data_IF_548172340837
#
_entry.id   IF_548172340837
#
_cell.length_a   1.000
_cell.length_b   1.000
_cell.length_c   1.000
_cell.angle_alpha   90.00
_cell.angle_beta   90.00
_cell.angle_gamma   90.00
#
_symmetry.space_group_name_H-M   'P 1'
#
loop_
_entity.id
_entity.type
_entity.pdbx_description
1 polymer ?
#
# COMPACT_ATOMS: atom_id res chain seq x y z
N UNK A 1 -1.89 -3.68 -30.20
CA UNK A 1 -1.39 -2.66 -29.69
C UNK A 1 -0.38 -1.68 -29.58
N UNK A 2 -0.43 -0.70 -29.70
CA UNK A 2 1.14 -0.15 -29.39
C UNK A 2 1.84 -0.31 -28.19
N UNK A 3 2.82 -0.30 -27.70
CA UNK A 3 3.09 -0.45 -26.69
C UNK A 3 3.80 0.78 -25.80
N UNK A 4 2.89 1.73 -24.77
CA UNK A 4 3.23 2.10 -24.59
C UNK A 4 3.63 2.47 -22.64
N UNK A 5 4.34 2.92 -22.41
CA UNK A 5 5.07 2.69 -20.94
C UNK A 5 5.11 4.35 -20.47
N UNK A 6 4.53 4.33 -19.29
CA UNK A 6 4.05 5.96 -18.70
C UNK A 6 4.47 5.87 -17.41
N UNK A 7 5.80 5.78 -16.85
CA UNK A 7 6.12 5.42 -14.96
C UNK A 7 6.85 6.38 -14.65
N UNK A 8 7.35 6.44 -13.47
CA UNK A 8 7.90 7.40 -12.79
C UNK A 8 8.79 5.65 -12.25
N UNK A 9 8.25 5.00 -11.37
CA UNK A 9 9.14 3.97 -11.23
C UNK A 9 8.52 2.31 -11.80
N UNK A 10 9.69 1.68 -12.68
CA UNK A 10 9.65 0.75 -13.81
C UNK A 10 10.36 -0.26 -12.71
N UNK A 11 9.93 -1.67 -13.10
CA UNK A 11 10.50 -3.30 -12.84
C UNK A 11 10.71 -3.76 -13.99
N UNK A 12 12.30 -4.27 -14.47
CA UNK A 12 12.62 -5.13 -15.37
C UNK A 12 12.66 -6.41 -14.67
N UNK A 13 12.43 -7.19 -15.84
CA UNK A 13 12.61 -9.04 -15.75
C UNK A 13 13.53 -9.38 -16.68
N UNK A 14 14.73 -9.18 -16.80
CA UNK A 14 15.72 -9.72 -17.81
C UNK A 14 15.38 -11.34 -17.47
N UNK A 15 14.82 -12.06 -18.63
CA UNK A 15 14.72 -13.49 -18.27
C UNK A 15 16.19 -14.07 -19.09
N UNK A 16 17.01 -15.25 -18.54
CA UNK A 16 17.92 -15.95 -19.00
C UNK A 16 19.43 -15.26 -19.33
N UNK A 17 19.90 -14.10 -18.31
CA UNK A 17 20.37 -12.92 -18.17
C UNK A 17 21.53 -12.97 -17.53
N UNK A 18 22.99 -13.52 -18.26
CA UNK A 18 24.25 -14.18 -17.19
C UNK A 18 25.17 -12.81 -16.84
N UNK A 19 24.34 -11.70 -17.50
CA UNK A 19 24.89 -10.14 -17.29
C UNK A 19 24.87 -9.81 -15.64
N UNK A 20 25.89 -9.01 -14.94
CA UNK A 20 26.43 -8.73 -14.07
C UNK A 20 25.27 -7.89 -13.93
N UNK A 21 24.10 -7.43 -12.75
CA UNK A 21 23.92 -6.62 -11.46
C UNK A 21 24.44 -5.13 -11.94
N UNK A 22 26.08 -5.16 -11.85
CA UNK A 22 26.56 -3.69 -12.09
C UNK A 22 26.16 -3.51 -13.60
N UNK A 23 26.96 -4.09 -14.27
CA UNK A 23 27.07 -3.97 -16.10
C UNK A 23 25.68 -3.58 -16.51
N UNK A 24 24.06 -4.39 -15.59
CA UNK A 24 23.03 -3.83 -16.46
C UNK A 24 22.33 -2.48 -16.00
N UNK A 25 22.88 -1.97 -14.63
CA UNK A 25 22.50 -0.68 -14.24
C UNK A 25 23.44 0.27 -15.22
N UNK A 26 24.58 -0.11 -15.45
CA UNK A 26 25.43 1.02 -15.85
C UNK A 26 24.97 1.11 -17.59
N UNK A 27 24.77 0.28 -18.48
CA UNK A 27 23.82 0.29 -19.87
C UNK A 27 22.80 1.01 -19.21
N UNK A 28 21.94 0.58 -18.46
CA UNK A 28 20.07 1.51 -18.38
C UNK A 28 20.65 2.99 -18.30
N UNK A 29 21.53 3.59 -17.09
CA UNK A 29 22.02 4.80 -16.92
C UNK A 29 22.91 5.59 -18.26
N UNK A 30 23.39 4.65 -19.03
CA UNK A 30 24.18 5.09 -20.57
C UNK A 30 22.93 5.75 -21.37
N UNK A 31 22.20 4.74 -21.71
CA UNK A 31 20.48 4.84 -22.39
C UNK A 31 19.97 6.13 -22.00
N UNK A 32 19.68 5.89 -20.84
CA UNK A 32 17.94 6.95 -19.92
C UNK A 32 19.37 8.33 -20.31
N UNK A 33 20.20 8.37 -19.99
CA UNK A 33 20.88 9.84 -20.50
C UNK A 33 21.29 10.03 -21.70
N UNK A 34 21.65 9.14 -22.73
CA UNK A 34 21.49 9.58 -24.74
C UNK A 34 20.05 10.26 -24.88
N UNK A 35 19.43 10.12 -23.75
CA UNK A 35 17.97 10.06 -24.45
C UNK A 35 18.20 11.73 -24.93
N UNK A 36 17.36 12.31 -25.79
CA UNK A 36 17.05 14.12 -26.07
C UNK A 36 16.82 14.84 -24.34
N UNK A 37 15.88 13.99 -24.02
CA UNK A 37 16.10 14.90 -22.65
C UNK A 37 16.63 13.44 -21.51
N UNK A 38 17.50 13.99 -21.10
CA UNK A 38 18.04 12.94 -20.01
C UNK A 38 17.52 12.70 -18.73
N UNK A 39 17.06 11.60 -18.39
CA UNK A 39 16.31 11.29 -17.25
C UNK A 39 17.79 10.91 -16.17
N UNK A 40 17.70 11.36 -14.99
CA UNK A 40 18.59 10.49 -13.99
C UNK A 40 17.80 9.64 -12.87
N UNK A 41 18.57 8.40 -12.68
CA UNK A 41 18.56 7.72 -12.00
C UNK A 41 18.13 8.69 -10.59
N UNK A 42 17.18 8.02 -9.44
CA UNK A 42 16.81 8.22 -8.30
C UNK A 42 17.66 7.96 -7.62
N UNK A 43 17.33 6.05 -7.74
CA UNK A 43 17.61 4.72 -6.78
C UNK A 43 17.41 3.56 -7.57
N UNK A 44 17.72 2.81 -7.32
CA UNK A 44 17.80 1.15 -7.93
C UNK A 44 18.23 0.10 -6.82
N UNK A 45 17.16 -1.04 -7.22
CA UNK A 45 17.58 -2.56 -6.73
C UNK A 45 17.55 -3.26 -7.92
N UNK A 46 19.21 -4.22 -7.62
CA UNK A 46 18.96 -4.96 -8.83
C UNK A 46 19.49 -6.34 -7.89
N UNK A 47 18.79 -7.30 -8.31
CA UNK A 47 18.95 -8.82 -7.58
C UNK A 47 18.94 -9.70 -9.06
N UNK A 48 19.84 -11.01 -8.93
CA UNK A 48 19.88 -12.52 -9.23
C UNK A 48 18.54 -12.86 -8.63
N UNK A 49 18.15 -14.22 -9.55
CA UNK A 49 17.03 -14.66 -9.62
C UNK A 49 17.50 -15.99 -9.77
N UNK A 50 18.24 -16.76 -9.10
CA UNK A 50 18.05 -18.40 -9.50
C UNK A 50 17.32 -19.19 -9.99
N UNK A 51 17.01 -19.54 -11.59
CA UNK A 51 16.02 -20.69 -11.92
C UNK A 51 16.13 -21.86 -11.56
N UNK A 52 15.18 -22.68 -11.03
CA UNK A 52 15.24 -24.14 -11.37
C UNK A 52 16.03 -25.06 -12.37
N UNK A 53 15.87 -24.59 -13.45
CA UNK A 53 16.36 -24.77 -14.37
C UNK A 53 17.60 -24.73 -14.90
N UNK A 54 18.83 -24.09 -13.62
CA UNK A 54 20.08 -23.62 -13.72
C UNK A 54 20.07 -22.19 -14.61
N UNK A 55 19.00 -21.51 -14.74
CA UNK A 55 19.41 -20.04 -15.96
C UNK A 55 19.05 -18.92 -15.13
N UNK A 56 19.76 -17.73 -14.92
CA UNK A 56 19.66 -17.04 -14.38
C UNK A 56 18.73 -15.72 -14.82
N UNK A 57 18.22 -15.33 -13.90
CA UNK A 57 16.89 -13.95 -14.51
C UNK A 57 17.69 -13.01 -13.48
N UNK A 58 17.34 -11.29 -14.08
CA UNK A 58 17.99 -10.57 -13.42
C UNK A 58 16.70 -9.83 -13.38
N UNK A 59 16.41 -9.39 -11.84
CA UNK A 59 15.64 -8.17 -11.55
C UNK A 59 15.79 -6.70 -11.43
N UNK A 60 15.33 -5.64 -12.20
CA UNK A 60 15.77 -4.36 -11.71
C UNK A 60 15.23 -3.80 -11.67
N UNK A 61 14.79 -2.93 -10.29
CA UNK A 61 13.97 -1.84 -9.66
C UNK A 61 14.57 -0.52 -10.07
N UNK A 62 13.96 0.25 -10.81
CA UNK A 62 14.36 2.01 -10.86
C UNK A 62 13.18 2.84 -10.51
N UNK A 63 13.84 3.90 -9.30
CA UNK A 63 13.14 4.52 -9.70
C UNK A 63 14.04 6.28 -10.38
N UNK A 64 13.07 7.00 -11.40
CA UNK A 64 13.82 7.83 -11.98
C UNK A 64 13.09 9.27 -11.50
N UNK A 65 13.89 10.19 -11.72
CA UNK A 65 13.76 11.58 -11.32
C UNK A 65 11.96 12.10 -11.93
N UNK A 66 12.29 11.89 -12.96
CA UNK A 66 10.90 12.33 -14.15
C UNK A 66 9.90 10.99 -14.40
N UNK A 67 8.95 10.96 -14.99
CA UNK A 67 8.10 10.07 -15.63
C UNK A 67 8.92 9.93 -17.06
N UNK A 68 9.39 8.90 -17.24
CA UNK A 68 9.14 8.54 -18.87
C UNK A 68 8.01 7.92 -19.79
N UNK A 69 8.14 9.34 -20.97
CA UNK A 69 7.21 8.56 -21.86
C UNK A 69 7.73 7.69 -22.84
N UNK A 70 7.59 6.50 -22.92
CA UNK A 70 8.89 5.30 -23.98
C UNK A 70 7.15 4.40 -24.79
N UNK A 71 7.36 4.73 -26.23
CA UNK A 71 6.87 4.02 -26.85
C UNK A 71 7.53 2.96 -27.76
N UNK A 72 8.72 3.25 -27.70
CA UNK A 72 9.25 1.84 -27.89
C UNK A 72 9.85 0.81 -27.42
N UNK A 73 9.62 -0.31 -27.37
CA UNK A 73 9.56 -1.52 -26.22
C UNK A 73 11.27 -2.09 -26.16
N UNK A 74 11.96 -1.93 -27.48
CA UNK A 74 13.22 -2.02 -27.32
C UNK A 74 14.17 -1.33 -26.87
N UNK A 75 13.96 -0.01 -26.28
CA UNK A 75 14.40 0.97 -25.64
C UNK A 75 15.33 0.33 -24.32
N UNK A 76 15.16 -0.29 -24.05
CA UNK A 76 15.76 -1.09 -23.00
C UNK A 76 16.14 -2.77 -23.42
N UNK A 77 16.91 -2.71 -24.68
CA UNK A 77 17.52 -3.93 -25.05
C UNK A 77 19.28 -3.68 -24.00
N UNK A 78 19.46 -4.72 -23.58
CA UNK A 78 20.82 -4.74 -23.33
C UNK A 78 21.62 -5.83 -23.91
N UNK A 79 23.22 -5.09 -24.36
CA UNK A 79 23.40 -5.97 -25.32
C UNK A 79 25.09 -6.74 -24.55
N UNK A 80 25.51 -7.72 -25.04
CA UNK A 80 26.38 -8.24 -24.42
C UNK A 80 27.74 -7.35 -24.96
N UNK A 81 28.87 -7.49 -24.11
CA UNK A 81 29.99 -7.14 -24.28
C UNK A 81 30.78 -7.27 -25.85
N UNK A 82 30.10 -8.29 -25.78
CA UNK A 82 30.74 -9.63 -27.49
C UNK A 82 30.07 -8.91 -28.49
N UNK A 83 28.56 -8.42 -28.24
CA UNK A 83 27.93 -7.54 -29.44
C UNK A 83 26.63 -8.80 -29.35
N UNK A 84 26.86 -10.12 -29.50
CA UNK A 84 26.47 -11.30 -30.29
C UNK A 84 24.82 -11.72 -29.52
N UNK A 85 24.43 -11.61 -28.40
CA UNK A 85 23.10 -11.54 -27.63
C UNK A 85 22.88 -10.26 -27.02
N UNK A 86 21.30 -10.04 -27.70
CA UNK A 86 20.45 -8.47 -27.14
C UNK A 86 19.64 -9.61 -26.18
N UNK A 87 19.33 -9.09 -24.61
CA UNK A 87 18.78 -8.92 -23.94
C UNK A 87 17.45 -8.24 -24.16
N UNK A 88 16.04 -8.98 -24.14
CA UNK A 88 14.89 -7.69 -24.20
C UNK A 88 14.49 -7.89 -22.93
N UNK A 89 14.26 -7.01 -22.23
CA UNK A 89 13.66 -6.88 -20.71
C UNK A 89 12.05 -7.18 -21.35
N UNK A 90 11.50 -7.57 -19.98
CA UNK A 90 9.88 -7.35 -19.80
C UNK A 90 10.19 -5.84 -19.06
N UNK A 91 9.36 -4.80 -19.14
CA UNK A 91 9.05 -3.69 -19.02
C UNK A 91 7.58 -3.18 -18.07
N UNK A 92 7.73 -3.18 -17.13
CA UNK A 92 6.32 -2.91 -16.08
C UNK A 92 6.55 -1.77 -14.98
N UNK A 93 5.27 -1.32 -15.06
CA UNK A 93 5.22 0.00 -14.08
C UNK A 93 5.15 -0.61 -12.71
N UNK A 94 5.93 -0.35 -11.63
CA UNK A 94 5.93 -0.73 -10.45
C UNK A 94 4.55 0.20 -9.91
N UNK A 95 3.90 -0.58 -9.24
CA UNK A 95 2.76 0.26 -8.83
C UNK A 95 2.72 0.15 -7.12
N UNK A 96 3.44 -1.24 -6.92
CA UNK A 96 3.78 -1.09 -5.59
C UNK A 96 5.34 -1.60 -4.99
N UNK A 97 5.81 -0.03 -4.60
CA UNK A 97 7.55 -0.23 -4.58
C UNK A 97 7.97 -0.82 -3.34
N UNK A 98 7.64 -1.03 -2.12
CA UNK A 98 8.00 -1.89 -1.29
C UNK A 98 7.98 -3.82 -1.58
N UNK A 99 6.52 -3.92 -2.26
CA UNK A 99 6.36 -5.55 -2.99
C UNK A 99 7.51 -5.96 -3.84
N UNK A 100 7.72 -5.13 -4.35
CA UNK A 100 8.82 -5.09 -5.72
C UNK A 100 9.74 -5.57 -4.80
N UNK A 101 10.87 -4.13 -4.15
CA UNK A 101 11.55 -4.35 -3.38
C UNK A 101 12.27 -5.71 -2.60
N UNK A 102 10.84 -5.99 -1.64
CA UNK A 102 11.13 -6.87 -0.68
C UNK A 102 10.76 -8.46 -1.89
N UNK A 103 10.51 -8.30 -3.06
CA UNK A 103 10.34 -9.34 -4.25
C UNK A 103 11.88 -9.43 -4.20
N UNK A 104 12.85 -8.77 -4.89
CA UNK A 104 14.03 -8.71 -5.22
C UNK A 104 14.78 -9.46 -3.99
N UNK A 105 14.45 -8.70 -2.67
CA UNK A 105 15.59 -9.33 -1.83
C UNK A 105 14.93 -10.30 -1.56
N UNK A 106 14.21 -11.44 -1.77
CA UNK A 106 13.50 -12.61 -1.67
C UNK A 106 14.60 -13.50 -1.54
N UNK A 107 15.71 -13.60 -2.83
CA UNK A 107 17.04 -14.74 -2.65
C UNK A 107 17.97 -14.28 -1.60
N UNK A 108 18.02 -13.53 -1.19
CA UNK A 108 18.89 -12.74 0.20
C UNK A 108 18.39 -12.51 1.43
N UNK A 109 17.53 -12.81 1.67
CA UNK A 109 16.56 -12.84 2.96
C UNK A 109 17.41 -13.00 4.46
N UNK A 110 18.01 -14.45 3.84
CA UNK A 110 18.78 -14.71 5.18
C UNK A 110 20.15 -14.15 5.40
N UNK A 111 20.71 -13.88 3.94
CA UNK A 111 22.01 -13.12 4.16
C UNK A 111 21.98 -12.56 3.08
N UNK A 112 21.47 -11.23 3.49
CA UNK A 112 22.13 -9.63 2.59
C UNK A 112 22.79 -9.22 2.73
N UNK A 113 23.66 -9.08 3.27
CA UNK A 113 25.23 -8.57 3.61
C UNK A 113 26.17 -9.55 2.33
N UNK A 114 25.73 -10.89 2.32
CA UNK A 114 26.49 -12.01 1.39
C UNK A 114 26.13 -11.64 -0.35
N UNK A 115 24.75 -11.20 0.06
CA UNK A 115 24.45 -10.64 -1.54
C UNK A 115 25.14 -9.60 -2.10
N UNK A 116 25.13 -8.33 -1.12
CA UNK A 116 25.99 -7.19 -1.87
C UNK A 116 27.65 -7.49 -1.54
N UNK A 117 27.78 -8.35 -0.65
CA UNK A 117 29.48 -8.72 -1.29
C UNK A 117 29.63 -9.61 -2.15
N UNK A 118 28.76 -9.94 -2.78
CA UNK A 118 28.91 -11.18 -3.87
C UNK A 118 28.77 -10.00 -5.06
N UNK A 119 28.25 -8.84 -5.49
CA UNK A 119 27.82 -8.53 -5.98
C UNK A 119 26.28 -8.86 -6.97
N UNK A 120 25.68 -9.81 -5.93
CA UNK A 120 24.79 -10.28 -6.88
C UNK A 120 23.50 -9.68 -6.40
N UNK A 121 23.60 -9.06 -5.25
CA UNK A 121 22.64 -7.88 -5.13
C UNK A 121 23.53 -6.97 -4.71
N UNK A 122 22.32 -5.54 -5.68
CA UNK A 122 22.81 -4.22 -5.80
C UNK A 122 21.95 -3.13 -5.63
N UNK A 123 21.75 -2.24 -4.59
CA UNK A 123 21.24 -1.72 -4.00
C UNK A 123 21.57 -0.24 -3.58
N UNK A 124 21.07 0.79 -4.13
CA UNK A 124 20.95 2.21 -3.63
C UNK A 124 19.73 3.09 -3.98
N UNK A 125 19.61 3.18 -2.92
CA UNK A 125 18.49 4.41 -2.61
C UNK A 125 18.74 5.50 -1.30
N UNK A 126 18.62 6.52 -1.59
CA UNK A 126 18.64 7.89 -0.98
C UNK A 126 17.79 7.67 0.54
N UNK A 127 18.38 7.70 1.16
CA UNK A 127 17.61 8.07 2.35
C UNK A 127 16.05 8.28 2.74
N UNK A 128 15.57 9.45 1.88
CA UNK A 128 14.13 10.25 1.92
C UNK A 128 13.32 9.13 1.12
N UNK A 129 13.88 8.58 0.16
CA UNK A 129 13.17 7.39 -0.97
C UNK A 129 11.57 6.44 -0.55
N UNK A 130 11.77 5.66 1.01
CA UNK A 130 11.52 5.19 1.80
C UNK A 130 9.68 4.93 1.52
N UNK A 131 9.13 6.18 0.77
CA UNK A 131 7.72 5.82 0.72
C UNK A 131 7.66 6.60 -0.88
N UNK A 132 7.55 6.03 -1.78
CA UNK A 132 6.66 6.59 -3.07
C UNK A 132 5.22 6.48 -3.11
N UNK A 133 4.68 7.78 -1.83
CA UNK A 133 3.59 8.63 -2.91
C UNK A 133 1.74 7.41 -1.96
N UNK A 134 2.19 6.38 -1.25
CA UNK A 134 1.52 6.36 -0.08
C UNK A 134 1.94 7.31 1.44
N UNK A 135 2.23 7.72 1.25
CA UNK A 135 1.86 8.85 2.60
C UNK A 135 1.06 8.20 3.52
N UNK A 136 1.11 7.18 4.53
CA UNK A 136 0.15 7.01 5.60
C UNK A 136 0.01 8.01 5.87
N UNK A 137 -1.33 8.81 5.59
CA UNK A 137 -1.90 10.14 5.96
C UNK A 137 -1.39 10.41 7.02
N UNK A 138 -0.15 11.46 7.02
CA UNK A 138 1.13 12.15 8.16
C UNK A 138 0.15 12.19 9.44
N UNK A 139 -1.47 12.58 9.24
CA UNK A 139 -1.99 13.15 10.50
C UNK A 139 -2.82 11.82 10.14
N UNK A 140 -2.55 10.50 10.73
CA UNK A 140 -2.83 9.64 11.03
C UNK A 140 -3.00 9.35 12.60
N UNK A 141 -3.81 9.33 13.57
CA UNK A 141 -3.90 8.92 14.75
C UNK A 141 -2.45 7.70 15.27
N UNK A 142 -1.36 7.67 16.45
CA UNK A 142 -1.62 6.24 16.67
C UNK A 142 -2.01 5.45 17.51
N UNK A 143 -2.69 4.13 16.84
CA UNK A 143 -3.27 2.97 17.34
C UNK A 143 -2.90 2.57 18.71
N UNK A 144 -2.26 2.66 19.70
CA UNK A 144 -2.19 2.76 21.42
C UNK A 144 -2.98 4.02 21.71
N UNK A 145 -2.71 5.36 21.27
CA UNK A 145 -3.09 6.67 21.40
C UNK A 145 -4.41 6.83 21.69
N UNK A 146 -5.13 6.25 19.75
CA UNK A 146 -6.51 6.58 19.62
C UNK A 146 -7.31 5.28 20.90
N UNK A 147 -6.81 4.25 21.10
CA UNK A 147 -7.06 2.99 22.13
C UNK A 147 -7.36 3.95 23.21
N UNK A 148 -6.39 4.13 23.58
CA UNK A 148 -6.35 4.81 25.35
C UNK A 148 -7.17 6.42 24.97
N UNK A 149 -7.26 6.85 23.93
CA UNK A 149 -9.05 8.09 24.71
C UNK A 149 -9.94 6.98 23.94
N UNK A 150 -10.41 6.50 23.56
CA UNK A 150 -11.93 5.12 23.66
C UNK A 150 -12.07 4.63 24.65
N UNK A 151 -10.53 4.43 25.81
CA UNK A 151 -11.30 3.94 27.49
C UNK A 151 -11.00 5.15 28.10
N UNK A 152 -10.72 6.04 27.85
CA UNK A 152 -10.85 7.63 28.80
C UNK A 152 -12.14 8.34 28.90
N UNK A 153 -12.66 8.23 27.45
CA UNK A 153 -13.82 8.92 27.03
C UNK A 153 -15.46 8.24 27.46
N UNK A 154 -16.02 9.37 28.17
CA UNK A 154 -17.56 8.97 28.51
C UNK A 154 -18.36 8.77 27.47
N UNK A 155 -18.24 9.85 26.38
CA UNK A 155 -19.43 10.46 25.71
C UNK A 155 -18.38 10.48 24.49
N UNK A 156 -19.28 10.82 23.60
CA UNK A 156 -18.83 11.22 21.85
C UNK A 156 -18.52 12.45 21.79
N UNK A 157 -18.73 13.16 22.41
CA UNK A 157 -18.60 14.62 22.55
C UNK A 157 -16.91 14.60 22.95
N UNK A 158 -16.91 14.22 24.14
CA UNK A 158 -15.42 14.31 24.94
C UNK A 158 -14.75 12.93 24.67
N UNK A 159 -14.50 12.15 23.67
CA UNK A 159 -13.94 11.72 22.63
C UNK A 159 -13.58 12.72 21.46
N UNK A 160 -14.24 13.29 20.76
CA UNK A 160 -14.05 13.95 19.97
C UNK A 160 -12.95 15.17 20.29
N UNK A 161 -13.23 15.89 21.38
CA UNK A 161 -12.66 16.96 21.73
C UNK A 161 -11.46 16.04 22.30
N UNK A 162 -11.27 15.21 22.85
CA UNK A 162 -9.66 14.49 22.83
C UNK A 162 -8.59 14.30 22.04
N UNK A 163 -9.83 14.22 20.74
CA UNK A 163 -9.22 13.99 19.02
C UNK A 163 -9.00 15.21 18.45
N UNK A 164 -9.41 16.18 19.09
CA UNK A 164 -8.96 18.04 18.07
C UNK A 164 -8.35 18.20 18.70
N UNK A 165 -7.91 18.23 20.10
CA UNK A 165 -6.98 18.82 20.70
C UNK A 165 -5.90 17.98 20.57
N UNK A 166 -5.54 16.41 20.25
CA UNK A 166 -4.46 16.19 20.30
C UNK A 166 -3.76 16.43 18.64
N UNK A 167 -4.21 15.83 17.75
CA UNK A 167 -4.45 16.28 16.06
C UNK A 167 -5.58 16.58 15.47
N UNK A 168 -6.36 17.88 15.59
CA UNK A 168 -7.06 18.64 14.50
C UNK A 168 -6.99 18.04 13.10
N UNK A 169 -5.49 17.86 12.77
CA UNK A 169 -5.15 17.90 11.26
C UNK A 169 -5.46 16.59 10.74
N UNK A 170 -5.69 15.60 11.64
CA UNK A 170 -6.28 13.64 11.60
C UNK A 170 -7.22 13.76 11.56
N UNK A 171 -7.97 14.20 12.38
CA UNK A 171 -9.57 14.31 12.78
C UNK A 171 -9.77 14.80 11.79
N UNK A 172 -9.74 15.74 11.13
CA UNK A 172 -10.52 16.67 9.54
C UNK A 172 -10.56 15.32 8.21
N UNK A 173 -8.81 15.01 8.47
CA UNK A 173 -8.74 14.11 6.89
C UNK A 173 -9.67 12.78 7.34
N UNK A 174 -10.20 12.35 8.26
CA UNK A 174 -11.44 10.69 8.40
C UNK A 174 -12.08 11.39 9.81
N UNK A 175 -12.40 12.47 9.44
CA UNK A 175 -13.87 12.68 10.33
C UNK A 175 -15.46 12.31 10.05
N UNK A 176 -15.54 11.63 8.72
CA UNK A 176 -16.65 10.99 8.46
C UNK A 176 -17.05 9.85 9.53
N UNK A 177 -15.32 8.92 8.94
CA UNK A 177 -15.39 7.56 10.04
C UNK A 177 -15.31 7.59 11.37
N UNK A 178 -14.60 8.70 11.67
CA UNK A 178 -14.39 8.77 13.07
C UNK A 178 -15.78 8.80 13.95
N UNK A 179 -16.82 9.49 13.14
CA UNK A 179 -17.72 10.37 14.07
C UNK A 179 -18.62 8.85 13.67
N UNK A 180 -18.75 8.65 13.11
CA UNK A 180 -19.47 7.20 12.39
C UNK A 180 -19.29 6.03 13.89
N UNK A 181 -17.71 6.02 13.93
CA UNK A 181 -17.25 5.18 14.94
C UNK A 181 -17.39 5.63 16.15
N UNK A 182 -17.36 6.91 16.63
CA UNK A 182 -17.99 7.48 18.00
C UNK A 182 -19.30 7.48 18.40
N UNK A 183 -19.83 7.31 17.32
CA UNK A 183 -21.73 6.74 17.68
C UNK A 183 -22.07 5.95 17.77
N UNK A 184 -21.42 5.21 17.19
CA UNK A 184 -21.44 3.26 17.56
C UNK A 184 -20.69 2.84 19.05
N UNK A 185 -19.70 3.20 19.43
CA UNK A 185 -19.27 3.24 20.56
C UNK A 185 -19.75 4.16 21.70
N UNK A 186 -19.84 5.26 21.51
CA UNK A 186 -21.25 6.05 22.36
C UNK A 186 -22.53 6.08 22.20
N UNK A 187 -23.49 5.41 21.86
CA UNK A 187 -24.77 5.71 21.69
C UNK A 187 -25.27 6.53 22.50
N UNK A 188 -26.11 7.44 22.17
CA UNK A 188 -27.00 8.53 22.88
C UNK A 188 -28.33 7.20 24.15
N UNK A 189 -28.09 8.05 25.20
CA UNK A 189 -28.88 7.49 25.51
C UNK A 189 -30.69 7.61 25.23
N UNK A 190 -30.96 6.89 25.04
CA UNK A 190 -32.27 7.13 24.32
C UNK A 190 -33.42 7.53 25.59
N UNK A 191 -33.61 8.77 25.33
CA UNK A 191 -34.23 9.34 26.67
C UNK A 191 -35.66 8.80 25.88
N UNK A 192 -36.20 7.76 27.15
CA UNK A 192 -37.86 7.31 27.09
C UNK A 192 -38.35 8.74 27.56
N UNK A 193 -38.54 9.34 26.76
CA UNK A 193 -39.91 10.48 27.27
C UNK A 193 -41.25 9.68 27.41
N UNK A 194 -41.15 9.81 28.69
CA UNK A 194 -42.76 9.48 29.36
C UNK A 194 -43.83 10.11 29.05
N UNK A 195 -44.21 10.73 27.49
CA UNK A 195 -45.24 11.11 27.36
C UNK A 195 -45.81 9.89 26.76
N UNK A 196 -47.41 9.28 27.20
CA UNK A 196 -47.87 8.08 26.68
C UNK A 196 -48.59 8.70 25.40
N UNK A 197 -48.16 8.05 24.51
CA UNK A 197 -48.85 8.16 23.34
C UNK A 197 -48.98 6.21 23.03
N UNK A 198 -49.81 5.56 23.47
CA UNK A 198 -50.02 4.32 22.84
C UNK A 198 -50.63 4.26 21.27
N UNK A 199 -49.67 3.94 20.70
CA UNK A 199 -49.87 4.02 19.33
C UNK A 199 -49.68 2.53 19.21
N UNK A 200 -50.60 1.60 19.23
CA UNK A 200 -51.13 0.01 19.20
C UNK A 200 -50.67 -0.20 17.75
N UNK A 201 -49.90 -0.29 17.26
CA UNK A 201 -49.28 -0.63 16.24
C UNK A 201 -49.12 -2.33 16.51
N UNK A 202 -50.05 -2.82 15.97
CA UNK A 202 -49.88 -4.23 15.87
C UNK A 202 -49.63 -4.73 14.07
N UNK A 203 -48.14 -4.61 14.28
CA UNK A 203 -47.80 -5.70 13.02
C UNK A 203 -46.92 -6.97 13.56
N UNK A 204 -47.77 -7.94 13.30
CA UNK A 204 -47.56 -9.70 13.37
C UNK A 204 -45.98 -9.74 13.43
N UNK A 205 -45.43 -10.15 14.01
CA UNK A 205 -43.80 -10.78 13.42
C UNK A 205 -44.43 -12.46 13.27
N UNK A 206 -44.13 -12.73 11.82
CA UNK A 206 -43.79 -13.72 11.21
C UNK A 206 -42.59 -13.88 10.87
N UNK A 207 -41.30 -14.24 11.56
CA UNK A 207 -39.72 -14.88 10.94
C UNK A 207 -40.11 -15.02 9.41
N UNK A 208 -39.05 -14.82 8.42
CA UNK A 208 -38.58 -15.43 7.98
C UNK A 208 -37.73 -14.65 7.00
N UNK A 209 -36.37 -14.65 6.58
CA UNK A 209 -35.40 -14.69 5.49
C UNK A 209 -34.40 -13.15 5.13
N UNK A 210 -33.95 -13.09 5.96
CA UNK A 210 -32.62 -12.29 5.31
C UNK A 210 -32.72 -11.81 3.50
N UNK A 211 -32.70 -10.09 3.42
CA UNK A 211 -31.45 -9.60 2.78
C UNK A 211 -32.51 -8.37 2.60
N UNK A 212 -31.42 -6.80 2.85
CA UNK A 212 -31.29 -5.97 1.71
C UNK A 212 -30.16 -5.46 1.56
N UNK A 213 -30.17 -5.95 -0.08
CA UNK A 213 -29.26 -4.96 -0.76
C UNK A 213 -29.23 -3.40 -0.79
N UNK A 214 -28.40 -2.88 -0.93
CA UNK A 214 -27.58 -1.35 -1.03
C UNK A 214 -26.74 -1.30 -1.88
N UNK A 215 -26.90 -1.63 -3.72
CA UNK A 215 -25.45 -0.87 -4.49
C UNK A 215 -25.21 0.27 -4.04
N UNK A 216 -23.99 0.14 -3.64
CA UNK A 216 -22.77 1.36 -4.05
C UNK A 216 -21.68 1.33 -4.20
N UNK A 217 -21.65 1.57 -5.64
CA UNK A 217 -20.18 1.28 -6.50
C UNK A 217 -19.51 2.46 -5.56
N UNK A 218 -17.97 1.87 -5.56
CA UNK A 218 -16.71 2.50 -5.37
C UNK A 218 -15.25 1.54 -5.23
N UNK A 219 -14.74 1.20 -6.56
CA UNK A 219 -13.84 0.59 -7.08
C UNK A 219 -12.33 1.37 -6.02
N UNK A 220 -11.99 0.52 -4.45
CA UNK A 220 -10.77 0.40 -4.68
C UNK A 220 -10.15 -0.49 -3.37
N UNK A 221 -9.34 -1.16 -3.32
CA UNK A 221 -9.49 -2.38 -2.21
C UNK A 221 -8.72 -1.85 -1.41
N UNK A 222 -9.30 -0.91 -0.11
CA UNK A 222 -8.73 -1.35 1.17
C UNK A 222 -10.17 -1.35 1.89
N UNK A 223 -10.80 -2.51 2.51
CA UNK A 223 -11.81 -2.18 3.38
C UNK A 223 -11.45 -2.83 4.30
N UNK A 224 -11.40 -1.70 5.58
CA UNK A 224 -11.35 -1.81 6.99
C UNK A 224 -12.80 -2.96 6.74
N UNK A 225 -13.29 -4.05 6.73
CA UNK A 225 -14.20 -4.88 6.89
C UNK A 225 -14.64 -4.57 8.63
N UNK A 226 -15.17 -3.43 9.27
CA UNK A 226 -16.19 -3.88 10.51
C UNK A 226 -16.80 -4.32 10.27
N UNK A 227 -16.91 -6.08 10.59
CA UNK A 227 -17.96 -6.81 10.67
C UNK A 227 -18.96 -6.02 11.29
N UNK A 228 -20.44 -5.67 10.71
CA UNK A 228 -21.38 -5.32 11.40
C UNK A 228 -22.04 -6.53 11.82
N UNK A 229 -21.53 -7.10 13.02
CA UNK A 229 -22.09 -7.90 13.45
C UNK A 229 -21.76 -7.78 15.30
N UNK A 230 -23.84 -7.84 15.49
CA UNK A 230 -23.71 -7.33 16.77
C UNK A 230 -23.16 -8.17 17.82
N UNK A 231 -23.15 -9.32 17.81
CA UNK A 231 -21.50 -10.65 18.70
C UNK A 231 -20.54 -9.84 18.86
N UNK A 232 -19.83 -9.27 17.48
CA UNK A 232 -18.54 -9.06 17.67
C UNK A 232 -18.44 -7.76 18.39
N UNK A 233 -19.51 -6.83 18.38
CA UNK A 233 -19.36 -5.47 19.43
C UNK A 233 -19.48 -6.06 21.18
N UNK A 234 -20.18 -6.94 20.98
CA UNK A 234 -20.19 -6.93 22.68
C UNK A 234 -18.95 -8.10 22.80
N UNK A 235 -18.21 -8.89 22.41
CA UNK A 235 -17.28 -9.28 22.53
C UNK A 235 -16.07 -7.73 22.27
N UNK A 236 -15.92 -7.19 21.39
CA UNK A 236 -15.13 -5.77 22.09
C UNK A 236 -15.80 -4.63 23.00
N UNK A 237 -16.62 -4.86 23.63
CA UNK A 237 -17.40 -4.20 24.91
C UNK A 237 -16.94 -5.12 25.84
N UNK A 238 -16.90 -6.43 25.73
CA UNK A 238 -16.48 -6.98 26.82
C UNK A 238 -14.54 -7.29 27.08
N UNK A 239 -14.12 -6.68 26.17
CA UNK A 239 -12.86 -7.02 25.95
C UNK A 239 -12.10 -6.03 26.35
N UNK A 240 -12.56 -4.51 25.97
CA UNK A 240 -12.32 -3.43 26.20
C UNK A 240 -12.87 -2.75 28.17
N UNK A 241 -13.41 -4.02 28.51
CA UNK A 241 -14.22 -3.93 30.02
C UNK A 241 -14.99 -2.98 30.30
N UNK A 242 -15.93 -2.28 29.06
CA UNK A 242 -16.91 -0.93 28.99
C UNK A 242 -18.07 -1.99 29.35
N UNK A 243 -18.73 -2.08 30.65
CA UNK A 243 -20.29 -2.82 30.95
C UNK A 243 -21.31 -2.34 30.12
N UNK A 244 -21.82 -3.34 30.12
CA UNK A 244 -23.61 -3.23 29.50
C UNK A 244 -24.29 -2.15 30.20
#
# INVERSE_FOLDING_TARGET
>A
MAFRLIAKIIFFTYSRCPLTPTYCIESLRSKLSSRRSPIGIIGYSVGLEHLTDGGLHIHVLIKLDKKIDLRDGRFFDIVDGDGETVYHPSVEECKNFNAARDYIRKEYKENHDAGHQSGDLLECWPEDVADDGRQKRKAAFDEEEFKEFVKKARSKTEFIDMLQERNPLALAQNFNNIIMFASYVFPAAVRETSSGIFFRLKSTWKSTSNTVEICGNLNSSSIFRIPCDETRAAELRRSLGLAC
#
